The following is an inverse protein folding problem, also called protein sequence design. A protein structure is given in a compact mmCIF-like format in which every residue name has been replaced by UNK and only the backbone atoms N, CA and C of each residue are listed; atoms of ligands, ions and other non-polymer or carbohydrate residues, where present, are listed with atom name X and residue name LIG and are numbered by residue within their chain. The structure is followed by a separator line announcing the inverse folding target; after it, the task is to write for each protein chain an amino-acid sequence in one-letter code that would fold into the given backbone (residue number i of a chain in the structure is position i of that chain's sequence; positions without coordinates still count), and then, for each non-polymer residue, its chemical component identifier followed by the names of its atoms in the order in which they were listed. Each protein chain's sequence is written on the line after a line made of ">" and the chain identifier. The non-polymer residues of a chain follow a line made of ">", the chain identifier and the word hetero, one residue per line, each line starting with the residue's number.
data_IF_336625454475
#
_entry.id   IF_336625454475
#
_cell.length_a   1.000
_cell.length_b   1.000
_cell.length_c   1.000
_cell.angle_alpha   90.00
_cell.angle_beta   90.00
_cell.angle_gamma   90.00
#
_symmetry.space_group_name_H-M   'P 1'
#
loop_
_entity.id
_entity.type
_entity.pdbx_description
1 polymer ?
#
# COMPACT_ATOMS: atom_id res chain seq x y z
N UNK A 1 -51.92 -32.12 46.72
CA UNK A 1 -51.24 -32.45 45.73
C UNK A 1 -52.14 -32.06 44.47
N UNK A 2 -50.72 -31.42 42.99
CA UNK A 2 -51.03 -30.72 42.19
C UNK A 2 -52.40 -30.04 41.79
N UNK A 3 -52.10 -28.65 41.85
CA UNK A 3 -52.71 -27.56 40.79
C UNK A 3 -52.30 -27.87 39.54
N UNK A 4 -52.81 -28.35 38.50
CA UNK A 4 -52.26 -28.10 36.96
C UNK A 4 -52.58 -26.28 36.33
N UNK A 5 -52.20 -25.54 36.14
CA UNK A 5 -52.40 -24.32 36.04
C UNK A 5 -52.08 -24.07 34.59
N UNK A 6 -52.50 -24.22 33.26
CA UNK A 6 -52.15 -23.98 31.98
C UNK A 6 -51.83 -22.09 31.97
N UNK A 7 -50.40 -21.91 31.73
CA UNK A 7 -50.36 -20.69 31.20
C UNK A 7 -49.89 -20.57 30.05
N UNK A 8 -50.89 -20.14 28.87
CA UNK A 8 -50.74 -19.30 27.91
C UNK A 8 -49.58 -18.26 27.59
N UNK A 9 -48.30 -18.41 26.64
CA UNK A 9 -47.39 -16.90 26.40
C UNK A 9 -47.15 -17.63 25.14
N UNK A 10 -47.55 -15.88 24.41
CA UNK A 10 -47.58 -15.54 22.80
C UNK A 10 -46.46 -15.25 22.73
N UNK A 11 -45.61 -16.04 21.55
CA UNK A 11 -45.01 -15.01 20.51
C UNK A 11 -43.18 -14.35 20.86
N UNK A 12 -42.51 -14.18 20.57
CA UNK A 12 -41.58 -13.27 19.60
C UNK A 12 -40.49 -14.02 18.72
N UNK A 13 -40.76 -13.68 17.82
CA UNK A 13 -39.86 -14.32 16.53
C UNK A 13 -38.28 -13.36 16.52
N UNK A 14 -37.69 -14.80 16.93
CA UNK A 14 -35.93 -14.43 16.90
C UNK A 14 -35.42 -14.71 15.71
N UNK A 15 -34.78 -13.14 14.80
CA UNK A 15 -34.53 -13.56 13.55
C UNK A 15 -33.26 -13.80 13.57
N UNK A 16 -32.64 -14.68 13.00
CA UNK A 16 -31.36 -15.58 12.79
C UNK A 16 -30.55 -14.87 12.20
N UNK A 17 -29.57 -13.78 13.47
CA UNK A 17 -28.44 -13.25 13.42
C UNK A 17 -27.36 -14.75 13.45
N UNK A 18 -26.96 -14.62 12.28
CA UNK A 18 -25.76 -15.58 12.27
C UNK A 18 -24.68 -14.59 12.64
N UNK A 19 -24.68 -14.79 14.00
CA UNK A 19 -23.71 -15.02 15.01
C UNK A 19 -22.09 -15.68 14.47
N UNK A 20 -21.26 -15.27 13.57
CA UNK A 20 -20.48 -15.43 13.29
C UNK A 20 -18.97 -15.84 14.71
N UNK A 21 -19.63 -17.23 15.82
CA UNK A 21 -19.00 -16.99 16.30
C UNK A 21 -17.01 -17.68 16.00
N UNK A 22 -17.16 -15.94 17.19
CA UNK A 22 -15.15 -16.33 16.72
C UNK A 22 -14.57 -16.70 17.53
N UNK A 23 -13.98 -18.08 17.08
CA UNK A 23 -13.41 -18.92 17.36
C UNK A 23 -11.89 -18.33 17.98
N UNK A 24 -11.89 -17.73 19.35
CA UNK A 24 -10.92 -16.96 20.08
C UNK A 24 -10.02 -18.43 20.63
N UNK A 25 -8.59 -18.76 20.18
CA UNK A 25 -7.91 -19.57 21.36
C UNK A 25 -7.74 -18.91 22.37
N UNK A 26 -7.84 -19.34 23.73
CA UNK A 26 -7.66 -18.83 24.96
C UNK A 26 -6.47 -19.41 25.13
N UNK A 27 -5.24 -18.38 25.92
CA UNK A 27 -4.03 -18.74 26.69
C UNK A 27 -4.49 -19.77 27.79
N UNK A 28 -3.34 -20.27 28.69
CA UNK A 28 -3.58 -20.71 29.79
C UNK A 28 -4.28 -19.83 31.10
N UNK A 29 -4.67 -18.34 30.65
CA UNK A 29 -4.90 -17.50 31.64
C UNK A 29 -5.96 -16.85 31.30
N UNK A 30 -6.48 -17.54 29.97
CA UNK A 30 -7.99 -16.94 29.60
C UNK A 30 -7.64 -15.67 28.78
N UNK A 31 -6.32 -15.38 28.36
CA UNK A 31 -6.66 -14.41 27.24
C UNK A 31 -6.94 -14.51 25.96
N UNK A 32 -7.26 -14.20 25.02
CA UNK A 32 -7.62 -14.25 23.51
C UNK A 32 -6.64 -14.14 22.97
N UNK A 33 -5.86 -15.55 22.44
CA UNK A 33 -4.62 -15.53 21.96
C UNK A 33 -4.96 -15.15 20.27
N UNK A 34 -5.00 -13.65 19.57
CA UNK A 34 -4.87 -13.37 18.37
C UNK A 34 -3.87 -14.38 17.58
N UNK A 35 -4.60 -15.82 16.72
CA UNK A 35 -3.33 -16.45 16.49
C UNK A 35 -3.30 -15.20 14.70
N UNK A 36 -1.98 -15.06 14.30
CA UNK A 36 -1.54 -13.86 12.81
C UNK A 36 -1.46 -15.08 11.76
N UNK A 37 -1.54 -14.70 10.64
CA UNK A 37 -1.07 -15.85 9.48
C UNK A 37 -0.51 -14.27 8.19
N UNK A 38 0.17 -15.43 7.73
CA UNK A 38 0.68 -14.09 6.56
C UNK A 38 0.10 -14.06 4.94
N UNK A 39 -0.24 -12.77 4.81
CA UNK A 39 -1.09 -12.86 3.40
C UNK A 39 -0.08 -12.28 2.31
N UNK A 40 0.10 -13.15 0.97
CA UNK A 40 0.98 -12.62 0.10
C UNK A 40 0.03 -12.40 -1.12
N UNK A 41 0.04 -10.59 -0.55
CA UNK A 41 -0.81 -9.78 -1.81
C UNK A 41 -0.36 -9.31 -3.27
N UNK A 42 -0.94 -9.52 -4.00
CA UNK A 42 -0.68 -9.06 -5.83
C UNK A 42 -0.56 -7.54 -5.08
N UNK A 43 0.74 -7.22 -6.17
CA UNK A 43 0.86 -5.63 -5.73
C UNK A 43 -0.42 -4.73 -6.14
N UNK A 44 -1.08 -5.00 -7.27
CA UNK A 44 -1.89 -4.44 -8.04
C UNK A 44 -3.38 -4.25 -7.22
N UNK A 45 -3.42 -5.46 -6.47
CA UNK A 45 -4.55 -5.84 -5.77
C UNK A 45 -4.42 -4.77 -4.21
N UNK A 46 -3.29 -4.95 -3.67
CA UNK A 46 -3.04 -4.01 -2.47
C UNK A 46 -3.02 -2.90 -3.25
N UNK A 47 -2.15 -2.08 -4.15
CA UNK A 47 -2.19 -0.91 -4.02
C UNK A 47 -4.28 -0.27 -4.55
N UNK A 48 -4.50 -0.86 -5.23
CA UNK A 48 -6.30 -1.10 -5.85
C UNK A 48 -7.45 -0.76 -4.17
N UNK A 49 -6.70 -1.85 -3.28
CA UNK A 49 -7.70 -1.79 -2.18
C UNK A 49 -7.05 -0.41 -1.20
N UNK A 50 -5.95 -0.42 -1.38
CA UNK A 50 -5.78 0.60 -0.52
C UNK A 50 -5.46 2.37 -0.97
N UNK A 51 -5.72 2.67 -2.19
CA UNK A 51 -6.32 3.62 -2.51
C UNK A 51 -7.69 4.07 -2.12
N UNK A 52 -8.52 3.05 -2.39
CA UNK A 52 -10.33 2.98 -1.78
C UNK A 52 -10.10 3.78 -0.41
N UNK A 53 -9.03 3.03 0.35
CA UNK A 53 -9.23 3.79 1.59
C UNK A 53 -8.20 4.79 2.04
N UNK A 54 -8.07 5.78 1.08
CA UNK A 54 -7.22 7.05 1.08
C UNK A 54 -5.59 6.96 1.31
N UNK A 55 -5.15 5.85 1.06
CA UNK A 55 -3.42 5.74 0.61
C UNK A 55 -2.80 6.20 -0.22
N UNK A 56 -1.68 6.99 -0.95
CA UNK A 56 -1.57 7.44 -1.71
C UNK A 56 -0.35 7.55 -2.08
N UNK A 57 -0.07 7.37 -3.58
CA UNK A 57 0.77 7.32 -4.32
C UNK A 57 1.16 8.15 -5.15
N UNK A 58 2.51 8.80 -4.96
CA UNK A 58 2.63 9.78 -5.82
C UNK A 58 4.26 10.23 -5.91
N UNK A 59 4.57 10.96 -6.91
CA UNK A 59 5.49 10.97 -7.20
C UNK A 59 6.29 12.85 -5.91
N UNK A 60 7.55 12.12 -5.90
CA UNK A 60 7.79 13.95 -4.90
C UNK A 60 8.20 14.91 -5.96
N UNK A 61 7.57 16.65 -5.74
CA UNK A 61 6.96 17.61 -6.16
C UNK A 61 5.80 17.65 -7.01
N UNK A 62 5.23 16.57 -6.98
CA UNK A 62 3.38 16.92 -6.74
C UNK A 62 2.63 16.57 -6.10
N UNK A 63 3.16 17.16 -4.91
CA UNK A 63 2.15 16.84 -3.44
C UNK A 63 1.03 17.79 -3.80
N UNK A 64 -0.40 17.22 -3.59
CA UNK A 64 -1.66 18.03 -4.04
C UNK A 64 -2.02 17.21 -5.42
N UNK A 65 -1.71 16.37 -6.20
CA UNK A 65 -2.10 16.19 -7.48
C UNK A 65 -3.23 14.75 -7.40
N UNK A 66 -4.37 14.84 -7.76
CA UNK A 66 -5.51 14.07 -7.19
C UNK A 66 -4.98 12.28 -7.39
N UNK A 67 -5.03 11.81 -6.96
CA UNK A 67 -4.64 9.63 -7.18
C UNK A 67 -5.39 9.40 -8.66
N UNK A 68 -5.21 9.44 -9.59
CA UNK A 68 -6.21 8.66 -10.16
C UNK A 68 -5.70 9.65 -11.79
N UNK A 69 -5.21 10.21 -12.20
CA UNK A 69 -4.61 11.19 -13.11
C UNK A 69 -3.03 10.48 -13.26
N UNK A 70 -2.62 10.57 -14.17
CA UNK A 70 -0.96 10.44 -14.95
C UNK A 70 -0.71 11.72 -13.97
N UNK A 71 0.06 11.31 -13.09
CA UNK A 71 0.59 12.49 -12.30
C UNK A 71 1.95 12.70 -12.47
N UNK A 72 2.03 13.48 -13.62
CA UNK A 72 3.30 14.13 -14.44
C UNK A 72 4.03 15.10 -13.24
N UNK A 73 5.19 14.51 -12.72
CA UNK A 73 6.07 15.30 -11.97
C UNK A 73 7.68 15.29 -12.76
N UNK A 74 8.34 16.39 -11.90
CA UNK A 74 9.55 16.59 -12.82
C UNK A 74 10.39 15.57 -12.85
N UNK A 75 11.04 15.00 -13.72
CA UNK A 75 12.60 14.49 -13.83
C UNK A 75 13.03 15.41 -13.05
N UNK A 76 14.67 14.83 -12.69
CA UNK A 76 15.32 15.22 -11.87
C UNK A 76 16.86 14.90 -12.06
N UNK A 77 18.09 15.30 -12.38
CA UNK A 77 19.21 14.97 -12.85
C UNK A 77 20.00 16.40 -11.81
N UNK A 78 21.48 15.11 -11.79
CA UNK A 78 22.91 16.05 -11.13
C UNK A 78 23.50 16.63 -11.72
N UNK A 79 23.95 17.93 -11.73
CA UNK A 79 25.39 18.51 -12.44
C UNK A 79 25.98 19.07 -11.19
N UNK A 80 27.39 18.34 -11.18
CA UNK A 80 27.89 18.38 -9.93
C UNK A 80 26.91 18.24 -8.83
N UNK A 81 27.39 19.14 -7.62
CA UNK A 81 26.45 18.64 -6.36
C UNK A 81 24.95 19.44 -6.24
N UNK A 82 24.64 19.78 -7.27
CA UNK A 82 23.29 20.41 -7.77
C UNK A 82 21.83 19.36 -8.06
N UNK A 83 21.17 19.52 -7.56
CA UNK A 83 20.00 18.57 -8.29
C UNK A 83 19.28 19.85 -8.79
N UNK A 84 19.10 19.45 -10.28
CA UNK A 84 17.89 20.55 -11.01
C UNK A 84 17.05 19.68 -11.62
N UNK A 85 15.46 20.07 -11.59
CA UNK A 85 14.39 19.31 -11.80
C UNK A 85 14.14 19.85 -13.05
N UNK A 86 13.53 19.03 -13.99
CA UNK A 86 12.90 19.15 -15.73
C UNK A 86 11.60 18.44 -15.73
N UNK A 87 10.74 19.51 -16.52
CA UNK A 87 9.40 19.80 -16.79
C UNK A 87 9.68 19.90 -18.44
N UNK A 88 9.28 18.34 -19.16
CA UNK A 88 7.79 17.96 -19.73
C UNK A 88 7.86 16.73 -19.68
N UNK A 89 7.05 15.86 -18.91
CA UNK A 89 6.30 14.31 -18.95
C UNK A 89 7.43 13.08 -18.64
N UNK A 90 7.73 13.85 -17.34
CA UNK A 90 8.97 13.02 -16.70
C UNK A 90 8.95 11.69 -15.91
N UNK A 91 8.22 11.57 -14.79
CA UNK A 91 7.62 10.67 -14.21
C UNK A 91 6.33 10.41 -14.15
N UNK A 92 5.70 9.35 -13.80
CA UNK A 92 4.55 8.51 -14.12
C UNK A 92 4.09 7.64 -13.37
N UNK A 93 2.73 7.56 -12.56
CA UNK A 93 2.59 6.10 -11.68
C UNK A 93 1.40 5.54 -12.69
N UNK A 94 1.75 4.84 -13.53
CA UNK A 94 0.69 3.60 -14.18
C UNK A 94 -0.04 2.14 -13.65
N UNK A 95 -1.29 2.46 -13.84
CA UNK A 95 -1.78 1.68 -12.71
C UNK A 95 -1.78 1.44 -11.22
N UNK A 96 -1.21 2.21 -10.88
CA UNK A 96 -0.90 2.83 -9.24
C UNK A 96 0.00 1.35 -8.68
N UNK A 97 0.58 1.17 -9.81
CA UNK A 97 1.78 0.25 -8.98
C UNK A 97 3.50 0.97 -9.96
N UNK A 98 2.84 1.00 -11.42
CA UNK A 98 4.05 1.21 -12.08
C UNK A 98 4.68 2.73 -12.13
N UNK A 99 5.76 2.63 -11.24
CA UNK A 99 6.64 3.84 -11.05
C UNK A 99 7.52 4.31 -12.50
N UNK A 100 7.55 5.24 -13.11
CA UNK A 100 8.32 5.25 -14.59
C UNK A 100 8.44 6.85 -14.69
N UNK A 101 10.00 6.83 -14.99
CA UNK A 101 10.75 7.81 -15.24
C UNK A 101 11.30 7.86 -16.92
N UNK A 102 10.32 8.73 -17.26
CA UNK A 102 10.58 8.66 -19.16
C UNK A 102 11.68 9.20 -19.67
N UNK A 103 12.22 9.39 -21.14
CA UNK A 103 13.18 9.93 -21.57
C UNK A 103 12.34 11.53 -21.42
N UNK A 104 13.42 12.30 -20.92
CA UNK A 104 13.36 14.13 -21.55
C UNK A 104 14.94 14.01 -21.94
N UNK A 105 14.78 14.16 -23.10
CA UNK A 105 16.02 14.81 -24.05
C UNK A 105 15.97 16.51 -23.50
N UNK A 106 16.76 16.77 -23.24
CA UNK A 106 16.83 18.48 -22.97
C UNK A 106 18.20 19.17 -24.02
N UNK A 107 17.69 19.87 -24.58
CA UNK A 107 18.50 20.44 -26.09
C UNK A 107 19.52 20.97 -25.46
N UNK A 108 19.66 21.97 -23.90
CA UNK A 108 20.79 22.51 -23.13
C UNK A 108 21.73 21.46 -22.23
N UNK A 109 21.53 20.79 -21.95
CA UNK A 109 22.03 19.52 -21.01
C UNK A 109 22.60 18.27 -21.65
N UNK A 110 21.96 18.07 -22.94
CA UNK A 110 22.48 16.96 -23.64
C UNK A 110 21.53 15.79 -23.26
N UNK A 111 22.34 14.20 -23.01
CA UNK A 111 21.96 13.23 -22.23
C UNK A 111 22.49 13.05 -20.68
N UNK A 112 21.49 13.30 -20.01
CA UNK A 112 21.71 12.81 -18.21
C UNK A 112 21.13 11.99 -17.97
N UNK A 113 21.51 10.97 -16.96
CA UNK A 113 21.24 10.66 -16.03
C UNK A 113 19.75 11.24 -14.99
N UNK A 114 18.94 9.99 -15.11
CA UNK A 114 17.19 11.12 -14.90
C UNK A 114 16.99 10.18 -13.42
N UNK A 115 16.56 10.60 -12.62
CA UNK A 115 15.86 9.74 -11.79
C UNK A 115 14.34 10.90 -11.00
N UNK A 116 13.18 10.02 -10.18
CA UNK A 116 12.39 10.43 -9.62
C UNK A 116 12.14 9.79 -8.70
N UNK A 117 11.63 10.24 -7.32
CA UNK A 117 11.68 9.76 -5.90
C UNK A 117 9.96 9.48 -6.09
N UNK A 118 9.35 8.50 -5.30
CA UNK A 118 7.61 8.01 -5.50
C UNK A 118 7.45 7.74 -4.01
N UNK A 119 7.06 8.23 -3.40
CA UNK A 119 6.07 7.53 -1.93
C UNK A 119 4.93 7.14 -2.46
N UNK A 120 5.32 6.01 -1.42
CA UNK A 120 4.21 4.78 -1.81
C UNK A 120 3.81 4.06 -0.51
N UNK A 121 1.76 4.02 -0.65
CA UNK A 121 1.07 3.99 0.96
C UNK A 121 1.35 5.28 1.92
N UNK A 122 1.44 6.61 1.22
CA UNK A 122 2.09 7.95 1.90
C UNK A 122 0.71 7.67 2.85
N UNK A 123 0.60 8.94 4.04
CA UNK A 123 -0.37 9.35 4.63
C UNK A 123 -1.28 8.44 5.72
N UNK A 124 -0.70 7.43 5.59
CA UNK A 124 -1.73 6.66 6.46
C UNK A 124 -0.98 5.29 6.90
N UNK A 125 -1.83 4.76 8.03
CA UNK A 125 -1.15 3.34 8.88
C UNK A 125 -1.69 2.22 8.69
N UNK A 126 -1.49 0.89 8.46
CA UNK A 126 -2.33 -0.42 8.54
C UNK A 126 -2.98 -0.51 9.86
N UNK A 127 -4.72 -0.99 9.46
CA UNK A 127 -5.38 -0.99 9.93
C UNK A 127 -4.91 -1.98 11.63
N UNK A 128 -5.06 -1.23 13.33
CA UNK A 128 -4.58 -2.02 13.92
C UNK A 128 -5.08 -3.67 14.08
N UNK A 129 -3.67 -4.06 14.59
CA UNK A 129 -3.31 -5.09 14.01
C UNK A 129 -2.98 -6.28 12.84
N UNK A 130 -3.03 -5.43 12.01
CA UNK A 130 -1.95 -5.33 10.73
C UNK A 130 -0.84 -5.01 10.91
N UNK A 131 0.01 -5.76 10.20
CA UNK A 131 1.78 -4.99 10.20
C UNK A 131 2.27 -5.58 8.45
N UNK A 132 3.15 -4.58 7.78
CA UNK A 132 4.16 -5.07 6.71
C UNK A 132 5.25 -5.84 6.88
N UNK A 133 5.14 -6.66 6.59
CA UNK A 133 6.61 -7.64 6.65
C UNK A 133 7.17 -7.24 5.53
N UNK A 134 6.96 -7.45 4.53
CA UNK A 134 7.88 -7.22 3.21
C UNK A 134 6.70 -6.64 1.80
N UNK A 135 7.62 -5.48 0.79
CA UNK A 135 7.35 -4.99 0.02
C UNK A 135 8.35 -5.15 -1.28
N UNK A 136 7.75 -6.32 -2.71
CA UNK A 136 8.48 -6.95 -3.59
C UNK A 136 8.44 -6.08 -4.63
N UNK A 137 9.58 -5.19 -5.08
CA UNK A 137 9.57 -3.95 -5.76
C UNK A 137 10.58 -5.18 -7.25
N UNK A 138 10.29 -4.85 -8.36
CA UNK A 138 10.97 -5.49 -9.40
C UNK A 138 11.16 -4.04 -9.96
N UNK A 139 12.21 -4.14 -11.19
CA UNK A 139 12.89 -2.74 -12.28
C UNK A 139 14.43 -2.19 -11.73
N UNK A 140 14.36 -1.06 -11.47
CA UNK A 140 15.38 -0.02 -11.45
C UNK A 140 15.05 0.53 -10.45
N UNK A 141 15.12 0.60 -9.20
CA UNK A 141 15.28 0.93 -8.25
C UNK A 141 16.56 1.16 -7.32
N UNK A 142 15.95 2.10 -6.09
CA UNK A 142 16.95 2.24 -4.70
C UNK A 142 15.54 2.76 -3.96
N UNK A 143 15.73 1.77 -2.89
CA UNK A 143 15.18 2.82 -1.50
C UNK A 143 15.87 3.69 -0.86
N UNK A 144 15.22 5.06 -0.84
CA UNK A 144 15.31 6.24 0.00
C UNK A 144 14.95 5.99 1.42
N UNK A 145 13.95 5.70 1.75
CA UNK A 145 13.28 5.01 3.17
C UNK A 145 12.34 3.99 2.66
N UNK A 146 13.02 2.88 3.41
CA UNK A 146 12.65 1.65 3.44
C UNK A 146 11.11 1.07 4.74
N UNK A 147 10.64 0.72 4.31
CA UNK A 147 9.10 0.36 5.07
C UNK A 147 9.68 -0.52 6.15
N UNK A 148 9.25 -0.16 7.78
CA UNK A 148 9.71 -0.64 8.62
C UNK A 148 8.74 -2.40 8.77
N UNK A 149 9.77 -3.04 8.74
CA UNK A 149 9.14 -4.48 8.97
C UNK A 149 8.58 -4.85 10.52
N UNK A 150 7.16 -5.67 9.99
CA UNK A 150 6.51 -5.82 11.76
C UNK A 150 6.05 -4.48 12.28
N UNK A 151 5.65 -3.41 11.54
CA UNK A 151 4.80 -2.49 11.97
C UNK A 151 3.60 -1.98 11.14
N UNK A 152 2.80 -0.91 11.74
CA UNK A 152 1.75 -0.38 10.83
C UNK A 152 2.40 0.36 9.79
N UNK A 153 3.65 0.89 9.93
CA UNK A 153 3.91 1.78 9.12
C UNK A 153 4.64 1.38 7.79
N UNK A 154 3.48 1.48 6.77
CA UNK A 154 3.67 1.08 5.50
C UNK A 154 4.54 1.79 4.67
N UNK A 155 4.16 3.22 5.02
CA UNK A 155 4.91 4.27 3.87
C UNK A 155 6.35 4.15 3.65
N UNK A 156 6.45 4.41 2.11
CA UNK A 156 8.15 4.27 1.89
C UNK A 156 8.22 4.98 0.79
N UNK A 157 9.41 5.46 0.47
CA UNK A 157 9.98 5.98 -0.90
C UNK A 157 10.83 5.50 -1.55
N UNK A 158 10.57 5.73 -2.87
CA UNK A 158 12.03 4.41 -3.57
C UNK A 158 11.73 6.05 -4.46
N UNK A 159 13.08 5.72 -4.90
CA UNK A 159 14.17 5.85 -6.23
C UNK A 159 14.21 5.37 -7.33
N UNK A 160 13.38 5.93 -8.32
CA UNK A 160 13.55 5.05 -9.91
C UNK A 160 14.99 6.09 -10.61
N UNK A 161 16.17 4.87 -11.05
CA UNK A 161 16.95 5.63 -11.67
C UNK A 161 17.15 5.37 -13.08
N UNK A 162 17.26 6.36 -14.11
CA UNK A 162 17.42 5.80 -15.40
C UNK A 162 18.64 6.57 -15.78
N UNK A 163 19.58 5.33 -16.38
CA UNK A 163 20.74 5.43 -16.39
C UNK A 163 21.02 6.59 -17.63
N UNK A 164 22.50 7.56 -18.04
CA UNK A 164 22.65 8.52 -19.00
C UNK A 164 22.77 7.07 -19.99
N UNK A 165 22.41 7.56 -21.11
CA UNK A 165 22.35 7.29 -22.46
C UNK A 165 21.29 6.19 -23.15
N UNK A 166 20.33 5.88 -22.40
CA UNK A 166 19.51 4.85 -22.24
C UNK A 166 18.60 5.33 -23.19
N UNK A 167 17.70 4.97 -23.63
CA UNK A 167 16.28 5.63 -24.82
C UNK A 167 15.29 4.94 -24.50
N UNK A 168 15.09 3.97 -23.22
CA UNK A 168 13.83 3.08 -22.57
C UNK A 168 13.70 3.91 -21.49
N UNK A 169 12.60 4.01 -21.05
CA UNK A 169 12.10 4.72 -19.64
C UNK A 169 12.65 3.79 -18.52
N UNK A 170 13.21 4.04 -17.50
CA UNK A 170 12.86 3.43 -16.53
C UNK A 170 11.98 2.97 -15.57
N UNK A 171 11.67 1.74 -15.19
CA UNK A 171 10.69 1.07 -14.62
C UNK A 171 10.74 0.65 -13.42
N UNK A 172 9.97 1.07 -12.17
CA UNK A 172 9.71 0.19 -11.20
C UNK A 172 8.14 -0.14 -10.64
N UNK A 173 8.26 -1.50 -10.54
CA UNK A 173 6.88 -2.23 -9.90
C UNK A 173 6.81 -2.61 -8.62
N UNK A 174 5.76 -2.36 -7.82
CA UNK A 174 5.29 -3.29 -6.41
C UNK A 174 4.83 -4.68 -7.61
N UNK A 175 5.50 -5.96 -7.15
CA UNK A 175 5.21 -6.99 -7.36
C UNK A 175 4.21 -7.59 -6.43
N UNK A 176 4.83 -7.60 -4.87
CA UNK A 176 3.84 -8.11 -3.86
C UNK A 176 4.02 -7.46 -2.71
N UNK A 177 3.11 -7.71 -1.49
CA UNK A 177 3.10 -7.19 -0.60
C UNK A 177 2.69 -8.35 0.61
N UNK A 178 3.68 -8.40 1.57
CA UNK A 178 3.16 -9.43 2.71
C UNK A 178 2.82 -8.95 3.71
N UNK A 179 1.87 -8.64 4.26
CA UNK A 179 1.00 -8.63 5.39
C UNK A 179 0.95 -9.94 6.44
N UNK A 180 0.97 -9.64 8.05
CA UNK A 180 0.56 -9.83 8.66
C UNK A 180 -0.72 -9.66 9.35
N UNK A 181 -1.56 -10.19 9.53
CA UNK A 181 -2.83 -10.05 10.31
C UNK A 181 -3.55 -11.22 11.02
N UNK A 182 -4.84 -11.34 11.50
CA UNK A 182 -5.54 -12.18 12.28
C UNK A 182 -6.01 -13.41 11.04
N UNK A 183 -5.55 -14.29 11.63
CA UNK A 183 -5.83 -15.51 10.94
C UNK A 183 -6.87 -15.84 10.26
N UNK A 184 -8.23 -14.94 10.67
CA UNK A 184 -9.48 -14.91 10.48
C UNK A 184 -9.71 -13.64 10.03
N UNK A 185 -9.00 -12.72 9.26
CA UNK A 185 -9.21 -11.56 8.61
C UNK A 185 -9.16 -11.81 7.41
N UNK A 186 -9.29 -10.89 7.03
CA UNK A 186 -9.26 -10.83 4.82
C UNK A 186 -8.43 -10.00 4.77
N UNK A 187 -6.93 -9.71 4.09
CA UNK A 187 -6.43 -9.00 3.67
C UNK A 187 -6.48 -7.49 3.49
N UNK A 188 -7.72 -7.28 2.64
CA UNK A 188 -8.42 -6.00 3.05
C UNK A 188 -8.31 -4.91 3.75
N UNK A 189 -8.82 -5.65 4.60
CA UNK A 189 -8.68 -5.00 6.33
C UNK A 189 -7.58 -4.51 7.03
N UNK A 190 -6.22 -4.84 6.32
CA UNK A 190 -5.68 -3.83 6.88
C UNK A 190 -4.96 -2.33 6.25
N UNK A 191 -6.21 -1.95 5.18
CA UNK A 191 -5.82 -0.91 4.80
C UNK A 191 -7.60 -0.42 4.73
N UNK A 192 -8.36 -0.75 6.07
CA UNK A 192 -9.64 0.02 6.19
C UNK A 192 -9.33 0.55 7.86
N UNK A 193 -9.28 2.00 7.37
CA UNK A 193 -8.96 2.88 8.14
C UNK A 193 -10.11 3.52 8.50
#
# INVERSE_FOLDING_TARGET
>A
MNKNIFKVIYFLAATSLLFSAQVSAFDKKGNVTVRNKEFKVNGIMAWSEAKKNGFRFYPQGATGSLDGQDTRSFNYFKRGNKVIGYKPNGSQVLGGVNLLVHNSYNAKYGKQELFANFHIFAKRKLKRGWRIKEIKLNGSYRWLKKYKANTNEISTVVKVVKPKGSNTAAKAMIKEIVLIGPVNGRWQDAFDI
#
